data_IF_744165470358
#
_entry.id   IF_744165470358
#
_cell.length_a   1.000
_cell.length_b   1.000
_cell.length_c   1.000
_cell.angle_alpha   90.00
_cell.angle_beta   90.00
_cell.angle_gamma   90.00
#
_symmetry.space_group_name_H-M   'P 1'
#
loop_
_entity.id
_entity.type
_entity.pdbx_description
1 polymer ?
#
# COMPACT_ATOMS: atom_id res chain seq x y z
N UNK A 1 40.91 -46.78 21.31
CA UNK A 1 40.30 -45.77 21.87
C UNK A 1 39.95 -44.72 21.16
N UNK A 2 40.60 -43.89 20.14
CA UNK A 2 40.51 -43.13 18.82
C UNK A 2 39.02 -43.31 18.27
N UNK A 3 39.17 -44.75 17.97
CA UNK A 3 37.73 -44.82 17.07
C UNK A 3 36.50 -44.99 17.64
N UNK A 4 36.66 -45.10 19.03
CA UNK A 4 35.11 -45.04 19.48
C UNK A 4 34.67 -43.77 19.92
N UNK A 5 35.67 -42.25 19.70
CA UNK A 5 35.79 -41.23 19.92
C UNK A 5 35.18 -40.22 18.64
N UNK A 6 35.80 -41.11 17.58
CA UNK A 6 35.36 -40.53 16.27
C UNK A 6 33.65 -40.79 16.00
N UNK A 7 33.49 -42.13 16.11
CA UNK A 7 31.94 -42.88 15.98
C UNK A 7 31.02 -41.59 16.86
N UNK A 8 31.22 -41.51 18.16
CA UNK A 8 30.36 -40.47 18.64
C UNK A 8 30.34 -39.08 18.14
N UNK A 9 31.22 -38.37 17.76
CA UNK A 9 31.01 -37.04 17.07
C UNK A 9 30.69 -37.06 15.78
N UNK A 10 31.08 -37.88 15.05
CA UNK A 10 30.31 -38.17 13.55
C UNK A 10 28.39 -38.23 14.05
N UNK A 11 28.44 -39.34 14.76
CA UNK A 11 26.61 -39.30 15.25
C UNK A 11 25.73 -37.94 15.66
N UNK A 12 26.65 -37.39 16.75
CA UNK A 12 26.63 -36.11 17.13
C UNK A 12 26.27 -34.76 16.11
N UNK A 13 27.05 -34.97 14.80
CA UNK A 13 27.17 -34.18 14.00
C UNK A 13 25.98 -34.24 13.12
N UNK A 14 25.36 -36.06 12.90
CA UNK A 14 24.45 -36.15 12.07
C UNK A 14 22.88 -35.23 13.03
N UNK A 15 22.85 -35.52 13.93
CA UNK A 15 22.04 -35.03 14.63
C UNK A 15 21.59 -33.74 14.30
N UNK A 16 22.64 -32.89 14.89
CA UNK A 16 22.32 -31.40 14.84
C UNK A 16 22.18 -30.85 13.36
N UNK A 17 22.53 -31.75 12.28
CA UNK A 17 22.04 -31.43 10.86
C UNK A 17 20.42 -32.02 10.64
N UNK A 18 20.46 -33.01 11.66
CA UNK A 18 18.71 -33.50 11.05
C UNK A 18 17.83 -32.59 11.71
N UNK A 19 18.71 -31.63 12.81
CA UNK A 19 17.15 -30.59 13.73
C UNK A 19 16.74 -29.39 12.57
N UNK A 20 17.50 -29.00 11.48
CA UNK A 20 17.10 -27.77 10.98
C UNK A 20 16.18 -28.55 9.63
N UNK A 21 15.96 -29.54 9.73
CA UNK A 21 15.03 -30.02 8.49
C UNK A 21 13.42 -30.03 9.22
N UNK A 22 13.39 -30.65 10.15
CA UNK A 22 12.55 -30.90 10.36
C UNK A 22 10.99 -29.41 10.64
N UNK A 23 11.17 -28.14 10.91
CA UNK A 23 10.28 -27.26 11.09
C UNK A 23 9.95 -26.69 9.58
N UNK A 24 10.71 -27.08 8.61
CA UNK A 24 9.94 -26.77 7.33
C UNK A 24 8.77 -27.08 6.77
N UNK A 25 8.76 -28.71 7.04
CA UNK A 25 7.66 -29.61 6.59
C UNK A 25 6.41 -29.49 7.16
N UNK A 26 6.07 -28.74 8.13
CA UNK A 26 5.07 -28.50 8.93
C UNK A 26 4.29 -27.74 8.84
N UNK A 27 5.12 -26.26 8.32
CA UNK A 27 4.06 -25.01 8.37
C UNK A 27 3.22 -24.46 7.36
N UNK A 28 1.99 -24.13 7.60
CA UNK A 28 1.10 -23.49 8.50
C UNK A 28 0.87 -25.56 9.38
N UNK A 29 1.16 -24.94 10.67
CA UNK A 29 0.12 -26.56 11.53
C UNK A 29 -0.68 -25.43 12.02
N UNK A 30 -0.92 -24.22 12.31
CA UNK A 30 -1.63 -22.90 13.62
C UNK A 30 -2.27 -22.22 12.44
N UNK A 31 -3.29 -21.23 12.99
CA UNK A 31 -4.02 -20.04 12.03
C UNK A 31 -2.77 -19.43 12.18
N UNK A 32 -2.36 -18.58 11.55
CA UNK A 32 -1.48 -17.17 10.93
C UNK A 32 -2.35 -15.92 11.39
N UNK A 33 -1.89 -14.91 11.86
CA UNK A 33 -2.43 -13.48 12.17
C UNK A 33 -1.71 -12.54 11.04
N UNK A 34 -2.97 -11.77 10.34
CA UNK A 34 -2.53 -11.09 8.99
C UNK A 34 -2.76 -9.49 10.11
N UNK A 35 -1.70 -8.58 10.73
CA UNK A 35 -1.51 -7.70 10.76
C UNK A 35 -1.99 -6.47 9.99
N UNK A 36 -3.18 -5.56 10.11
CA UNK A 36 -3.14 -4.48 9.12
C UNK A 36 -3.19 -3.23 10.21
N UNK A 37 -2.81 -2.08 9.40
CA UNK A 37 -2.61 -0.50 10.57
C UNK A 37 -4.02 0.01 9.70
N UNK A 38 -5.06 -0.44 9.64
CA UNK A 38 -5.96 0.44 8.85
C UNK A 38 -7.04 -0.10 10.23
N UNK A 39 -8.21 0.69 10.39
CA UNK A 39 -9.50 0.47 11.18
C UNK A 39 -10.11 -0.11 10.45
N UNK A 40 -11.06 -1.67 11.16
CA UNK A 40 -11.51 -2.41 10.35
C UNK A 40 -12.70 -1.73 9.45
N UNK A 41 -13.18 -2.36 8.21
CA UNK A 41 -14.10 -2.04 7.36
C UNK A 41 -13.78 -1.01 6.09
N UNK A 42 -12.35 -0.50 6.87
CA UNK A 42 -11.77 0.49 5.71
C UNK A 42 -11.37 -0.56 4.39
N UNK A 43 -10.75 0.21 3.31
CA UNK A 43 -10.56 -0.28 2.00
C UNK A 43 -9.26 -1.39 1.90
N UNK A 44 -8.34 -1.33 3.24
CA UNK A 44 -7.57 -1.94 3.27
C UNK A 44 -8.09 -3.07 4.10
N UNK A 45 -9.20 -2.95 5.06
CA UNK A 45 -9.38 -4.00 5.98
C UNK A 45 -10.46 -5.11 5.04
N UNK A 46 -11.27 -4.79 4.39
CA UNK A 46 -11.77 -5.35 3.27
C UNK A 46 -10.89 -6.06 2.36
N UNK A 47 -9.69 -5.47 1.47
CA UNK A 47 -8.52 -6.64 0.83
C UNK A 47 -8.10 -7.91 1.81
N UNK A 48 -7.59 -6.91 3.19
CA UNK A 48 -6.66 -8.48 4.25
C UNK A 48 -7.76 -9.28 4.37
N UNK A 49 -9.62 -9.18 4.28
CA UNK A 49 -10.22 -9.95 4.34
C UNK A 49 -10.18 -11.10 3.40
N UNK A 50 -10.64 -10.62 2.20
CA UNK A 50 -10.60 -11.13 0.80
C UNK A 50 -9.41 -11.74 0.48
N UNK A 51 -8.36 -11.65 1.05
CA UNK A 51 -7.07 -12.10 0.60
C UNK A 51 -7.19 -13.43 2.36
N UNK A 52 -7.55 -13.00 3.28
CA UNK A 52 -7.29 -14.13 4.02
C UNK A 52 -7.97 -15.12 3.85
N UNK A 53 -9.57 -14.97 3.43
CA UNK A 53 -10.17 -16.04 2.55
C UNK A 53 -9.39 -17.13 1.65
N UNK A 54 -8.91 -16.37 0.19
CA UNK A 54 -8.13 -17.18 -0.59
C UNK A 54 -6.76 -17.91 -0.37
N UNK A 55 -6.18 -17.38 0.41
CA UNK A 55 -4.77 -17.72 1.41
C UNK A 55 -5.26 -18.94 1.99
N UNK A 56 -5.97 -19.05 3.10
CA UNK A 56 -6.49 -20.13 4.07
C UNK A 56 -6.98 -20.82 3.14
N UNK A 57 -7.27 -21.37 2.00
CA UNK A 57 -8.03 -22.29 1.44
C UNK A 57 -6.71 -23.15 0.52
N UNK A 58 -5.86 -21.99 0.28
CA UNK A 58 -4.31 -22.47 -0.25
C UNK A 58 -3.53 -23.05 0.63
N UNK A 59 -3.13 -22.34 1.69
CA UNK A 59 -2.51 -22.84 3.07
C UNK A 59 -3.24 -23.93 3.96
N UNK A 60 -4.12 -24.54 4.25
CA UNK A 60 -4.84 -25.19 4.68
C UNK A 60 -5.17 -24.44 6.31
N UNK A 61 -4.91 -23.94 6.57
CA UNK A 61 -5.32 -23.00 7.83
C UNK A 61 -5.78 -21.59 7.77
N UNK A 62 -6.48 -21.26 8.94
CA UNK A 62 -7.29 -19.84 8.85
C UNK A 62 -6.16 -18.61 9.00
N UNK A 63 -6.47 -17.69 8.47
CA UNK A 63 -5.73 -15.96 8.26
C UNK A 63 -6.95 -15.42 9.19
N UNK A 64 -6.08 -14.86 10.09
CA UNK A 64 -7.25 -13.90 11.01
C UNK A 64 -6.40 -12.68 10.87
N UNK A 65 -7.53 -11.66 10.40
CA UNK A 65 -6.97 -10.16 10.38
C UNK A 65 -6.93 -9.44 11.53
N UNK A 66 -6.14 -9.19 11.71
CA UNK A 66 -5.60 -8.12 13.60
C UNK A 66 -5.09 -6.64 12.97
N UNK A 67 -6.55 -5.85 13.23
CA UNK A 67 -6.62 -4.68 12.97
C UNK A 67 -5.80 -4.11 13.91
N UNK A 68 -4.62 -2.73 13.89
CA UNK A 68 -3.61 -2.51 15.01
C UNK A 68 -3.59 -0.65 14.13
N UNK A 69 -4.54 -0.59 14.17
CA UNK A 69 -4.93 1.59 13.62
C UNK A 69 -3.78 2.38 14.65
N UNK A 70 -3.11 3.38 14.06
CA UNK A 70 -2.67 4.68 15.16
C UNK A 70 -1.49 5.04 14.63
N UNK A 71 -1.30 6.09 14.95
CA UNK A 71 0.38 6.74 14.93
C UNK A 71 0.54 6.81 12.92
N UNK A 72 -0.35 6.67 12.46
CA UNK A 72 -0.35 7.26 10.66
C UNK A 72 0.19 5.60 10.34
N UNK A 73 0.02 4.18 10.84
CA UNK A 73 0.00 2.69 10.91
C UNK A 73 1.69 2.27 11.65
N UNK A 74 2.15 3.51 12.27
CA UNK A 74 3.95 2.64 13.30
C UNK A 74 3.31 1.52 13.69
N UNK A 75 2.03 1.80 14.51
CA UNK A 75 1.86 0.88 15.83
C UNK A 75 1.95 -0.67 15.32
N UNK A 76 0.81 -0.45 13.95
CA UNK A 76 1.50 -2.05 13.33
C UNK A 76 2.69 -2.38 12.69
N UNK A 77 3.42 -1.33 11.77
CA UNK A 77 4.62 -1.82 11.55
C UNK A 77 5.56 -2.34 12.68
N UNK A 78 5.54 -1.79 14.03
CA UNK A 78 6.43 -1.94 15.32
C UNK A 78 5.25 -3.65 15.88
N UNK A 79 4.46 -3.69 15.62
CA UNK A 79 4.22 -5.18 15.84
C UNK A 79 4.38 -6.36 14.72
N UNK A 80 4.80 -5.88 13.50
CA UNK A 80 4.71 -7.10 12.73
C UNK A 80 6.21 -6.86 13.40
N UNK A 81 7.30 -5.74 13.19
CA UNK A 81 8.66 -6.02 13.10
C UNK A 81 9.09 -6.80 14.59
N UNK A 82 8.07 -6.51 15.48
CA UNK A 82 8.62 -7.58 16.87
C UNK A 82 8.15 -9.18 16.95
N UNK A 83 7.19 -9.25 16.14
CA UNK A 83 6.70 -10.82 15.94
C UNK A 83 7.62 -11.38 15.98
N UNK A 84 7.46 -12.90 16.58
CA UNK A 84 8.42 -13.81 15.96
C UNK A 84 8.19 -14.51 14.38
N UNK A 85 9.37 -14.42 14.22
CA UNK A 85 9.84 -14.74 12.58
C UNK A 85 9.82 -16.30 11.87
N UNK A 86 8.66 -16.29 13.05
CA UNK A 86 8.42 -18.29 12.18
C UNK A 86 7.14 -17.98 11.14
N UNK A 87 6.99 -17.24 10.25
CA UNK A 87 5.83 -17.03 9.32
C UNK A 87 4.48 -17.12 9.92
N UNK A 88 3.97 -17.08 10.99
CA UNK A 88 2.81 -17.11 11.59
C UNK A 88 2.13 -15.65 11.92
N UNK A 89 3.10 -14.32 11.64
CA UNK A 89 2.69 -13.36 11.65
C UNK A 89 3.19 -12.80 10.47
N UNK A 90 2.11 -12.42 9.85
CA UNK A 90 2.44 -11.53 8.35
C UNK A 90 1.66 -10.16 8.79
N UNK A 91 2.24 -9.13 7.56
CA UNK A 91 1.58 -8.17 7.70
C UNK A 91 1.30 -7.60 5.99
N UNK A 92 -0.04 -6.59 6.14
CA UNK A 92 -0.87 -6.05 4.85
C UNK A 92 -0.92 -4.74 5.37
N UNK A 93 -0.36 -4.14 4.33
CA UNK A 93 0.42 -2.34 4.37
C UNK A 93 -0.31 -1.80 3.06
N UNK A 94 0.26 -0.40 2.80
CA UNK A 94 0.28 -0.02 1.52
C UNK A 94 1.58 0.98 1.52
N UNK A 95 1.82 1.73 0.39
CA UNK A 95 3.22 2.99 0.30
C UNK A 95 3.31 3.65 1.17
N UNK A 96 2.27 4.21 1.68
CA UNK A 96 2.44 4.76 3.50
C UNK A 96 3.02 4.38 4.17
N UNK A 97 2.44 3.21 5.02
CA UNK A 97 3.40 2.49 5.49
C UNK A 97 4.67 2.23 4.77
N UNK A 98 4.92 1.53 4.34
CA UNK A 98 6.01 0.34 4.34
C UNK A 98 7.02 1.64 3.49
N UNK A 99 7.05 2.49 2.74
CA UNK A 99 7.66 3.52 2.30
C UNK A 99 7.46 4.94 2.35
N UNK A 100 7.13 5.00 3.11
CA UNK A 100 6.94 6.85 3.64
C UNK A 100 7.06 7.33 4.82
N UNK A 101 6.17 6.27 5.68
CA UNK A 101 6.38 6.59 7.16
C UNK A 101 7.46 6.85 7.85
N UNK A 102 8.68 6.01 7.52
CA UNK A 102 10.14 5.95 8.05
C UNK A 102 10.68 7.79 7.94
N UNK A 103 10.53 7.88 6.67
CA UNK A 103 10.56 9.64 6.09
C UNK A 103 9.92 10.49 6.80
N UNK A 104 9.10 10.23 7.07
CA UNK A 104 8.03 11.79 7.72
C UNK A 104 7.81 11.59 9.62
N UNK A 105 8.42 10.12 10.26
CA UNK A 105 7.66 10.41 11.49
C UNK A 105 8.64 10.54 12.55
N UNK A 106 8.09 11.15 13.39
CA UNK A 106 9.08 11.44 14.35
C UNK A 106 9.60 11.11 15.51
N UNK A 107 9.01 9.73 15.15
CA UNK A 107 9.95 8.64 15.99
C UNK A 107 10.73 7.56 15.22
N UNK A 108 11.77 7.42 15.56
CA UNK A 108 12.58 6.82 14.67
C UNK A 108 12.27 5.39 14.22
N UNK A 109 11.30 5.23 12.94
CA UNK A 109 10.89 3.82 12.98
C UNK A 109 11.92 4.28 11.10
N UNK A 110 13.25 3.60 11.69
CA UNK A 110 14.30 3.45 10.36
C UNK A 110 14.11 2.07 9.76
N UNK A 111 14.31 2.44 8.03
CA UNK A 111 14.55 1.83 7.43
C UNK A 111 13.92 0.61 7.36
N UNK A 112 12.52 1.07 7.43
CA UNK A 112 11.28 -0.50 6.93
C UNK A 112 11.45 -1.30 6.22
N UNK A 113 12.10 -0.82 4.91
CA UNK A 113 11.83 -1.75 3.78
C UNK A 113 13.56 -3.29 3.68
N UNK A 114 14.22 -2.86 5.06
CA UNK A 114 15.13 -3.73 5.34
C UNK A 114 14.83 -4.55 6.74
N UNK A 115 14.30 -3.81 7.34
CA UNK A 115 13.34 -4.44 8.76
C UNK A 115 11.93 -5.26 8.74
N UNK A 116 11.71 -5.76 7.16
CA UNK A 116 10.68 -6.32 7.30
C UNK A 116 10.87 -7.55 6.17
N UNK A 117 10.54 -8.78 6.05
CA UNK A 117 10.98 -10.17 4.91
C UNK A 117 9.61 -9.41 4.09
N UNK A 118 9.84 -9.27 2.59
CA UNK A 118 8.60 -9.21 1.97
C UNK A 118 8.24 -10.46 1.33
N UNK A 119 7.15 -10.44 1.37
CA UNK A 119 6.01 -11.44 1.13
C UNK A 119 6.12 -11.18 -0.49
N UNK A 120 5.18 -10.20 -0.78
CA UNK A 120 5.00 -10.03 -2.22
C UNK A 120 4.28 -8.83 -2.54
N UNK A 121 3.81 -8.21 -3.54
CA UNK A 121 3.37 -7.51 -3.80
C UNK A 121 1.45 -7.71 -4.30
N UNK A 122 0.37 -7.19 -3.70
CA UNK A 122 -0.36 -7.52 -3.13
C UNK A 122 -1.63 -6.88 -4.72
N UNK A 123 -1.40 -5.78 -5.06
CA UNK A 123 -2.11 -4.96 -5.96
C UNK A 123 -1.67 -3.19 -5.70
N UNK A 124 -2.28 -2.28 -6.95
CA UNK A 124 -2.23 -1.09 -6.67
C UNK A 124 -3.14 -0.81 -6.89
N UNK A 125 -3.87 0.32 -6.31
CA UNK A 125 -4.99 1.36 -6.50
C UNK A 125 -4.78 2.51 -7.37
N UNK A 126 -5.25 2.56 -8.60
CA UNK A 126 -5.39 3.84 -9.19
C UNK A 126 -5.60 4.88 -8.75
N UNK A 127 -5.09 6.14 -8.68
CA UNK A 127 -5.60 7.76 -7.84
C UNK A 127 -6.17 8.30 -9.19
N UNK A 128 -6.88 8.88 -8.72
CA UNK A 128 -7.52 10.31 -9.78
C UNK A 128 -8.36 11.32 -8.89
N UNK A 129 -7.78 12.72 -10.01
CA UNK A 129 -8.27 13.69 -9.30
C UNK A 129 -9.47 14.36 -9.17
N UNK A 130 -10.52 14.36 -8.49
CA UNK A 130 -11.47 14.55 -7.87
C UNK A 130 -11.72 16.16 -8.03
N UNK A 131 -12.64 16.49 -8.80
CA UNK A 131 -12.85 17.75 -8.32
C UNK A 131 -14.54 18.25 -8.49
N UNK A 132 -15.27 18.99 -7.59
CA UNK A 132 -16.81 19.48 -7.44
C UNK A 132 -17.22 19.93 -8.66
N UNK A 133 -18.24 19.25 -8.68
CA UNK A 133 -19.47 19.31 -9.86
C UNK A 133 -19.48 20.85 -10.20
N UNK A 134 -20.33 21.68 -9.39
CA UNK A 134 -20.10 22.63 -9.60
C UNK A 134 -18.93 23.60 -10.31
N UNK A 135 -17.82 23.12 -9.87
CA UNK A 135 -16.42 23.86 -10.22
C UNK A 135 -16.12 23.47 -12.10
N UNK A 136 -16.59 25.16 -12.56
CA UNK A 136 -16.05 25.28 -14.07
C UNK A 136 -14.97 25.11 -14.47
N UNK A 137 -14.69 23.64 -14.94
CA UNK A 137 -13.07 22.52 -15.21
C UNK A 137 -13.84 21.24 -15.97
N UNK A 138 -13.29 20.93 -16.90
CA UNK A 138 -13.44 19.84 -17.60
C UNK A 138 -12.33 18.96 -18.17
N UNK A 139 -11.28 19.86 -17.55
CA UNK A 139 -9.76 19.08 -17.90
C UNK A 139 -8.80 19.51 -16.91
N UNK A 140 -7.65 18.43 -17.18
CA UNK A 140 -6.64 18.66 -16.44
C UNK A 140 -5.78 20.78 -17.03
N UNK A 141 -6.09 20.69 -17.83
CA UNK A 141 -5.30 21.78 -18.25
C UNK A 141 -6.10 23.22 -17.80
N UNK A 142 -7.18 22.84 -17.44
CA UNK A 142 -8.66 24.10 -17.26
C UNK A 142 -8.16 24.23 -15.85
N UNK A 143 -8.43 22.95 -14.97
CA UNK A 143 -7.86 22.84 -13.63
C UNK A 143 -6.48 23.65 -12.92
N UNK A 144 -5.56 23.38 -13.80
CA UNK A 144 -4.11 24.21 -13.36
C UNK A 144 -3.86 25.32 -14.12
N UNK A 145 -5.01 25.94 -14.93
CA UNK A 145 -5.24 27.23 -15.28
C UNK A 145 -5.67 27.97 -13.85
N UNK A 146 -7.03 27.45 -13.34
CA UNK A 146 -7.55 28.03 -12.49
C UNK A 146 -6.72 28.38 -11.26
N UNK A 147 -5.71 27.23 -11.49
CA UNK A 147 -4.75 27.27 -9.63
C UNK A 147 -3.68 28.15 -10.00
N UNK A 148 -3.56 28.11 -11.07
CA UNK A 148 -1.95 29.34 -11.28
C UNK A 148 -2.72 31.03 -11.60
N UNK A 149 -4.02 30.67 -11.98
CA UNK A 149 -4.60 32.28 -11.60
C UNK A 149 -4.93 32.75 -10.37
N UNK A 150 -5.18 32.00 -9.66
CA UNK A 150 -5.80 31.78 -8.22
C UNK A 150 -4.68 31.47 -7.09
N UNK A 151 -3.45 31.96 -7.10
CA UNK A 151 -2.56 31.14 -6.05
C UNK A 151 -2.91 31.06 -4.40
N UNK A 152 -2.99 30.35 -3.70
CA UNK A 152 -2.92 30.04 -2.94
C UNK A 152 -3.94 30.34 -2.12
N UNK A 153 -5.38 30.74 -3.03
CA UNK A 153 -6.64 31.13 -2.59
C UNK A 153 -7.75 30.17 -2.74
N UNK A 154 -7.50 28.76 -3.13
CA UNK A 154 -8.28 28.03 -3.55
C UNK A 154 -7.66 26.83 -2.30
N UNK A 155 -8.00 25.56 -2.05
CA UNK A 155 -7.84 24.90 -1.21
C UNK A 155 -8.07 23.20 -1.97
N UNK A 156 -7.17 22.12 -1.45
CA UNK A 156 -7.06 20.74 -1.86
C UNK A 156 -7.44 19.94 -0.70
N UNK A 157 -7.74 19.32 -0.85
CA UNK A 157 -8.00 17.85 0.34
C UNK A 157 -7.41 16.29 0.57
N UNK A 158 -6.68 16.11 1.50
CA UNK A 158 -6.40 15.03 1.59
C UNK A 158 -6.81 14.02 2.32
N UNK A 159 -6.35 12.75 2.42
CA UNK A 159 -6.59 11.60 3.69
C UNK A 159 -6.12 11.82 4.76
N UNK A 160 -4.98 13.07 4.98
CA UNK A 160 -4.20 13.10 6.23
C UNK A 160 -2.85 13.56 5.50
N UNK A 161 -1.89 14.29 6.64
CA UNK A 161 -0.70 14.14 6.64
C UNK A 161 0.65 12.95 6.22
N UNK A 162 0.93 12.97 5.07
CA UNK A 162 1.77 11.65 4.33
C UNK A 162 1.64 10.81 4.08
N UNK A 163 0.03 10.99 3.97
CA UNK A 163 -0.71 9.98 3.00
C UNK A 163 -0.71 10.04 1.55
N UNK A 164 -0.72 8.99 0.77
CA UNK A 164 -0.46 8.63 -0.77
C UNK A 164 -1.23 9.74 -0.96
N UNK A 165 -2.43 10.36 -0.88
CA UNK A 165 -3.45 11.43 -1.40
C UNK A 165 -2.79 12.43 -1.25
N UNK A 166 -2.06 13.15 -0.11
CA UNK A 166 -1.47 14.40 0.26
C UNK A 166 -0.11 14.32 -0.45
N UNK A 167 0.22 13.36 -0.29
CA UNK A 167 1.94 12.95 -1.51
C UNK A 167 1.85 13.43 -2.98
N UNK A 168 0.80 12.79 -3.50
CA UNK A 168 0.00 12.78 -5.18
C UNK A 168 -0.43 14.36 -5.01
N UNK A 169 -0.86 15.33 -4.21
CA UNK A 169 -1.00 16.28 -4.66
C UNK A 169 0.22 16.82 -4.49
N UNK A 170 1.45 17.21 -3.26
CA UNK A 170 2.16 17.98 -3.50
C UNK A 170 3.24 17.59 -4.51
N UNK A 171 2.80 16.40 -5.19
CA UNK A 171 3.72 16.11 -6.43
C UNK A 171 3.26 16.54 -7.68
N UNK A 172 1.70 16.83 -7.66
CA UNK A 172 1.35 17.55 -8.66
C UNK A 172 1.33 19.30 -8.51
N UNK A 173 1.62 19.83 -7.28
CA UNK A 173 2.26 21.03 -7.37
C UNK A 173 3.42 21.10 -7.89
N UNK A 174 4.05 20.38 -7.58
CA UNK A 174 5.54 20.49 -7.81
C UNK A 174 5.99 20.60 -9.21
N UNK A 175 5.41 19.34 -10.08
CA UNK A 175 5.36 19.30 -11.45
C UNK A 175 4.72 20.43 -12.24
N UNK A 176 3.65 20.67 -11.89
CA UNK A 176 2.75 21.85 -12.09
C UNK A 176 2.86 23.11 -12.27
N UNK A 177 3.95 23.30 -11.22
CA UNK A 177 4.82 24.96 -10.96
C UNK A 177 3.15 25.26 -10.03
N UNK A 178 2.62 25.02 -9.43
CA UNK A 178 0.85 25.78 -8.80
C UNK A 178 1.19 26.15 -7.53
N UNK A 179 -0.01 26.75 -7.12
CA UNK A 179 0.46 27.11 -5.12
C UNK A 179 -1.18 26.96 -5.04
N UNK A 180 -1.50 26.09 -3.78
CA UNK A 180 -2.97 25.95 -3.35
C UNK A 180 -2.79 25.12 -2.13
N UNK A 181 -3.26 25.27 -1.30
CA UNK A 181 -3.07 25.23 0.10
C UNK A 181 -3.88 23.52 0.61
N UNK A 182 -3.17 23.33 1.53
CA UNK A 182 -3.56 21.66 2.12
C UNK A 182 -4.49 21.98 2.95
N UNK A 183 -5.51 20.75 3.20
CA UNK A 183 -6.36 21.09 3.89
C UNK A 183 -6.33 18.97 4.47
N UNK A 184 -5.52 18.59 5.86
CA UNK A 184 -5.24 17.24 5.90
C UNK A 184 -7.14 17.09 6.48
N UNK A 185 -7.45 15.69 6.13
CA UNK A 185 -8.42 14.88 7.01
C UNK A 185 -8.50 13.49 7.37
N UNK A 186 -9.43 13.04 8.41
CA UNK A 186 -9.32 11.91 9.12
C UNK A 186 -9.38 11.01 8.24
N UNK A 187 -9.04 10.72 6.97
CA UNK A 187 -9.27 9.75 5.56
C UNK A 187 -10.19 10.55 4.35
N UNK A 188 -10.48 9.87 3.79
CA UNK A 188 -11.39 10.13 2.44
C UNK A 188 -12.34 10.12 3.21
N UNK A 189 -13.48 9.97 3.29
CA UNK A 189 -14.83 9.57 3.49
C UNK A 189 -15.13 11.27 4.34
N UNK A 190 -14.34 12.38 5.08
CA UNK A 190 -14.61 13.30 5.33
C UNK A 190 -14.22 14.56 4.54
N UNK A 191 -13.01 14.30 3.73
CA UNK A 191 -12.43 14.94 2.83
C UNK A 191 -13.54 14.94 1.27
N UNK A 192 -14.15 13.44 0.54
CA UNK A 192 -14.68 13.72 -0.14
C UNK A 192 -16.24 14.21 0.42
N UNK A 193 -16.53 14.41 1.59
CA UNK A 193 -18.03 15.46 1.76
C UNK A 193 -17.73 16.62 1.48
N UNK A 194 -16.42 17.24 1.87
CA UNK A 194 -16.08 19.04 2.15
C UNK A 194 -15.71 19.09 0.44
N UNK A 195 -15.24 18.15 -0.27
CA UNK A 195 -15.14 17.88 -1.93
C UNK A 195 -16.20 18.48 -2.69
N UNK A 196 -17.35 17.67 -2.00
CA UNK A 196 -18.98 17.48 -2.91
C UNK A 196 -19.54 18.95 -2.16
N UNK A 197 -18.92 19.72 -1.10
CA UNK A 197 -19.50 20.91 -0.83
C UNK A 197 -18.69 22.16 -1.10
N UNK A 198 -18.14 21.73 -2.27
CA UNK A 198 -17.39 23.22 -2.62
C UNK A 198 -16.19 23.57 -2.03
N UNK A 199 -16.04 23.01 -0.89
CA UNK A 199 -15.36 23.36 0.66
C UNK A 199 -13.78 23.56 -0.03
N UNK A 200 -13.52 22.21 -0.94
CA UNK A 200 -11.85 22.25 -1.23
C UNK A 200 -12.60 22.38 -2.90
N UNK A 201 -11.28 22.38 -3.53
CA UNK A 201 -11.34 22.08 -5.40
C UNK A 201 -10.56 21.06 -5.68
N UNK A 202 -10.38 20.23 -5.32
CA UNK A 202 -9.59 18.93 -5.29
C UNK A 202 -9.26 18.20 -4.22
N UNK A 203 -8.98 16.54 -4.97
CA UNK A 203 -8.71 15.45 -4.15
C UNK A 203 -7.87 14.64 -4.97
N UNK A 204 -6.60 14.32 -4.80
CA UNK A 204 -6.63 12.84 -5.71
C UNK A 204 -6.86 11.94 -4.31
N UNK A 205 -7.28 11.25 -5.24
CA UNK A 205 -7.71 9.62 -4.26
C UNK A 205 -8.13 8.33 -5.08
N UNK A 206 -8.09 7.10 -4.14
CA UNK A 206 -8.35 6.22 -5.18
C UNK A 206 -9.52 6.27 -5.86
N UNK A 207 -9.69 5.91 -6.62
CA UNK A 207 -10.69 5.35 -7.64
C UNK A 207 -12.23 5.00 -7.37
N UNK A 208 -12.18 4.16 -6.52
CA UNK A 208 -12.98 3.30 -6.15
C UNK A 208 -13.49 4.59 -4.98
N UNK A 209 -13.01 5.01 -4.45
CA UNK A 209 -13.76 5.76 -3.56
C UNK A 209 -14.41 7.35 -3.98
N UNK A 210 -14.26 7.66 -5.19
CA UNK A 210 -14.52 9.12 -5.82
C UNK A 210 -15.86 8.68 -6.68
N UNK A 211 -15.59 7.76 -7.20
CA UNK A 211 -16.53 7.32 -8.58
C UNK A 211 -18.07 7.17 -8.56
N UNK A 212 -18.72 6.22 -7.13
CA UNK A 212 -19.90 6.50 -6.91
C UNK A 212 -20.39 8.10 -6.87
N UNK A 213 -19.77 9.17 -6.02
CA UNK A 213 -19.71 10.39 -6.20
C UNK A 213 -19.85 10.83 -7.91
N UNK A 214 -19.19 10.84 -9.16
CA UNK A 214 -18.94 10.60 -10.41
C UNK A 214 -20.39 10.58 -10.70
N UNK A 215 -20.31 8.93 -10.44
CA UNK A 215 -21.69 8.59 -10.98
C UNK A 215 -22.99 9.27 -10.51
N UNK A 216 -22.91 9.57 -8.85
CA UNK A 216 -23.79 10.91 -8.76
C UNK A 216 -24.03 12.16 -8.93
N UNK A 217 -23.06 12.25 -10.27
CA UNK A 217 -22.94 13.63 -10.58
C UNK A 217 -22.51 14.51 -9.24
N UNK A 218 -22.07 14.32 -8.32
CA UNK A 218 -21.83 15.38 -7.03
C UNK A 218 -20.53 15.63 -7.52
N UNK A 219 -19.51 14.48 -7.95
CA UNK A 219 -17.96 15.54 -8.88
C UNK A 219 -17.54 15.38 -9.76
N UNK A 220 -16.99 15.42 -10.12
CA UNK A 220 -15.96 15.10 -11.62
C UNK A 220 -14.86 14.41 -11.28
N UNK A 221 -14.41 13.57 -12.50
CA UNK A 221 -13.27 13.19 -12.16
C UNK A 221 -12.08 13.21 -13.67
N UNK A 222 -11.13 14.32 -13.51
CA UNK A 222 -10.36 14.51 -14.84
C UNK A 222 -9.09 13.99 -15.05
N UNK A 223 -8.50 13.43 -14.29
CA UNK A 223 -7.57 12.41 -14.81
C UNK A 223 -7.19 11.53 -13.39
N UNK A 224 -6.74 10.61 -14.36
CA UNK A 224 -5.75 9.15 -13.30
C UNK A 224 -4.36 9.27 -12.84
N UNK A 225 -3.73 9.14 -12.05
CA UNK A 225 -2.25 9.56 -11.89
C UNK A 225 -1.81 8.33 -12.10
N UNK A 226 -2.39 7.01 -12.63
CA UNK A 226 -1.53 5.75 -13.38
C UNK A 226 -0.55 5.99 -14.61
N UNK A 227 0.13 5.43 -14.83
CA UNK A 227 0.88 5.78 -15.80
C UNK A 227 0.40 4.90 -17.45
N UNK A 228 -1.12 4.19 -17.18
CA UNK A 228 -1.70 3.96 -18.17
C UNK A 228 -3.44 3.92 -17.53
N UNK A 229 -4.66 4.03 -18.32
CA UNK A 229 -5.80 4.33 -18.14
C UNK A 229 -6.30 3.25 -17.59
N UNK A 230 -7.57 2.37 -16.33
CA UNK A 230 -7.66 1.38 -15.48
C UNK A 230 -8.64 0.97 -16.66
N UNK A 231 -8.60 -0.28 -16.90
CA UNK A 231 -9.01 -1.08 -17.79
C UNK A 231 -10.93 -0.70 -18.07
N UNK A 232 -11.34 -0.65 -17.04
CA UNK A 232 -12.82 -0.55 -16.47
C UNK A 232 -13.06 1.05 -16.71
N UNK A 233 -12.04 2.37 -17.01
CA UNK A 233 -12.74 3.73 -16.98
C UNK A 233 -11.59 3.98 -18.23
N UNK A 234 -11.73 3.57 -18.91
CA UNK A 234 -10.89 3.95 -20.51
C UNK A 234 -11.45 5.15 -21.05
N UNK A 235 -12.61 5.84 -20.64
CA UNK A 235 -13.14 7.42 -20.89
C UNK A 235 -11.96 8.26 -19.87
N UNK A 236 -11.83 7.90 -19.11
CA UNK A 236 -10.63 9.15 -18.13
C UNK A 236 -9.68 8.79 -18.47
N UNK A 237 -8.89 9.80 -19.05
CA UNK A 237 -7.49 9.86 -19.46
C UNK A 237 -6.45 9.84 -18.32
N UNK A 238 -5.11 9.63 -18.01
CA UNK A 238 -3.96 10.16 -17.50
C UNK A 238 -3.64 11.54 -17.41
N UNK A 239 -2.60 11.70 -16.47
CA UNK A 239 -2.38 13.05 -15.99
C UNK A 239 -0.86 13.28 -17.30
N UNK A 240 -0.44 12.23 -17.87
CA UNK A 240 0.73 11.85 -18.38
C UNK A 240 0.05 12.52 -19.92
N UNK A 241 -1.23 11.55 -20.37
CA UNK A 241 -2.11 12.07 -21.81
C UNK A 241 -2.64 13.85 -21.50
N UNK A 242 -2.69 13.95 -20.21
CA UNK A 242 -3.05 15.28 -19.75
C UNK A 242 -1.58 16.57 -20.08
N UNK A 243 -0.60 15.97 -20.36
CA UNK A 243 0.63 16.68 -20.47
C UNK A 243 1.57 16.87 -19.75
N UNK A 244 1.42 16.28 -18.18
CA UNK A 244 2.21 16.02 -17.41
C UNK A 244 2.97 14.66 -17.18
N UNK A 245 3.98 14.50 -18.26
CA UNK A 245 4.60 13.13 -18.28
C UNK A 245 5.08 12.59 -17.85
N UNK A 246 5.86 13.40 -16.27
CA UNK A 246 6.87 12.41 -15.41
C UNK A 246 5.41 12.21 -13.97
N UNK A 247 4.86 13.02 -14.35
CA UNK A 247 3.36 12.56 -13.35
C UNK A 247 2.64 11.49 -13.06
N UNK A 248 3.69 10.32 -12.44
CA UNK A 248 2.77 8.65 -11.98
C UNK A 248 2.89 8.58 -11.08
N UNK A 249 1.81 8.67 -9.83
CA UNK A 249 1.52 7.78 -8.71
C UNK A 249 0.84 7.05 -9.11
N UNK A 250 1.00 5.55 -8.11
CA UNK A 250 0.07 4.38 -7.65
C UNK A 250 -0.20 4.40 -6.14
N UNK A 251 -0.83 3.96 -5.74
CA UNK A 251 -1.31 3.25 -4.28
C UNK A 251 -0.90 1.76 -4.45
N UNK A 252 -0.20 1.53 -4.31
CA UNK A 252 0.27 0.11 -3.58
C UNK A 252 -0.08 -0.49 -2.55
N UNK A 253 -0.29 -1.81 -2.36
CA UNK A 253 0.01 -2.40 -1.28
C UNK A 253 0.38 -3.75 -1.58
N UNK A 254 0.83 -4.32 -0.57
CA UNK A 254 1.65 -5.46 -0.44
C UNK A 254 1.76 -6.07 1.13
N UNK A 255 2.02 -7.50 1.06
CA UNK A 255 2.32 -8.00 2.06
C UNK A 255 4.06 -8.84 2.31
N UNK A 256 4.29 -8.57 3.90
CA UNK A 256 5.24 -8.84 4.63
C UNK A 256 5.61 -9.79 5.55
N UNK A 257 6.79 -10.20 6.10
CA UNK A 257 6.65 -10.61 7.44
C UNK A 257 7.73 -10.32 7.99
N UNK A 258 7.71 -11.05 9.82
CA UNK A 258 8.97 -9.84 10.59
C UNK A 258 10.28 -10.48 9.85
N UNK A 259 11.52 -9.82 10.01
CA UNK A 259 12.90 -10.04 8.90
C UNK A 259 13.02 -11.04 9.75
N UNK A 260 14.14 -11.73 8.84
CA UNK A 260 14.58 -13.10 8.95
C UNK A 260 13.93 -14.48 8.84
N UNK A 261 12.78 -14.40 8.45
CA UNK A 261 11.24 -15.41 8.65
C UNK A 261 12.05 -16.30 7.39
N UNK A 262 12.35 -17.48 7.64
CA UNK A 262 12.90 -18.62 6.57
C UNK A 262 12.23 -18.60 5.78
N UNK A 263 13.57 -18.49 4.76
CA UNK A 263 12.84 -18.70 2.87
C UNK A 263 12.12 -19.18 2.47
N UNK A 264 12.22 -20.76 3.12
CA UNK A 264 10.65 -21.56 2.29
C UNK A 264 9.72 -21.20 2.72
N UNK A 265 9.48 -20.61 4.15
CA UNK A 265 8.04 -19.51 5.05
C UNK A 265 7.68 -18.93 4.11
N UNK A 266 8.79 -17.83 3.83
CA UNK A 266 8.30 -16.58 2.83
C UNK A 266 7.85 -17.02 1.19
N UNK A 267 8.54 -17.95 0.82
CA UNK A 267 7.77 -19.00 -0.40
C UNK A 267 6.91 -19.28 -0.74
N UNK A 268 6.66 -20.67 0.63
CA UNK A 268 5.21 -20.39 0.67
C UNK A 268 3.78 -19.78 1.09
N UNK A 269 4.55 -18.41 1.59
CA UNK A 269 3.26 -17.53 1.89
C UNK A 269 3.40 -17.23 0.44
N UNK A 270 4.45 -16.50 -0.77
CA UNK A 270 4.15 -16.07 -1.35
C UNK A 270 3.31 -16.98 -2.37
N UNK A 271 3.75 -18.00 -2.54
CA UNK A 271 2.66 -19.54 -3.46
C UNK A 271 1.48 -18.35 -3.31
N UNK A 272 0.99 -19.03 -2.50
CA UNK A 272 -0.43 -18.96 -1.81
C UNK A 272 -1.22 -17.64 -2.09
N UNK A 273 -0.50 -16.66 -1.87
CA UNK A 273 -0.44 -15.45 -1.80
C UNK A 273 -0.75 -15.03 -3.47
N UNK A 274 -0.09 -15.77 -4.65
CA UNK A 274 -0.27 -15.43 -6.01
C UNK A 274 -0.72 -16.57 -6.07
N UNK A 275 -1.15 -17.52 -6.27
CA UNK A 275 -2.03 -18.31 -6.32
C UNK A 275 -3.80 -17.57 -6.07
N UNK A 276 -3.98 -17.19 -4.97
CA UNK A 276 -5.06 -16.25 -4.40
C UNK A 276 -5.25 -15.11 -5.71
N UNK A 277 -4.11 -14.51 -5.47
CA UNK A 277 -4.13 -13.41 -6.49
C UNK A 277 -4.68 -13.19 -8.13
N UNK A 278 -4.51 -14.78 -8.18
CA UNK A 278 -4.87 -15.62 -9.82
C UNK A 278 -6.10 -15.81 -10.22
N UNK A 279 -6.77 -16.24 -8.66
CA UNK A 279 -8.26 -16.76 -8.97
C UNK A 279 -9.44 -15.53 -9.23
N UNK A 280 -10.10 -16.26 -10.25
CA UNK A 280 -11.17 -15.15 -10.89
C UNK A 280 -11.97 -14.18 -10.20
N UNK A 281 -12.66 -15.18 -9.08
CA UNK A 281 -13.30 -14.62 -8.21
C UNK A 281 -12.75 -13.31 -7.26
N UNK A 282 -11.48 -13.68 -6.87
CA UNK A 282 -10.57 -12.26 -5.89
C UNK A 282 -10.07 -11.82 -7.12
N UNK A 283 -10.09 -11.85 -7.81
CA UNK A 283 -9.25 -10.84 -9.10
C UNK A 283 -10.94 -9.80 -9.12
N UNK A 284 -12.01 -10.37 -9.21
CA UNK A 284 -13.17 -9.97 -9.15
C UNK A 284 -13.75 -8.94 -8.22
N UNK A 285 -13.50 -9.54 -7.01
CA UNK A 285 -13.37 -9.08 -5.73
C UNK A 285 -12.72 -7.62 -5.17
N UNK A 286 -11.52 -8.03 -6.08
CA UNK A 286 -10.18 -6.71 -5.48
C UNK A 286 -11.16 -5.57 -6.44
N UNK A 287 -11.21 -5.90 -7.75
CA UNK A 287 -11.52 -5.06 -8.70
C UNK A 287 -12.30 -4.08 -8.06
N UNK A 288 -13.83 -4.70 -7.52
CA UNK A 288 -14.85 -4.17 -7.30
C UNK A 288 -14.61 -3.29 -5.99
N UNK A 289 -13.39 -3.68 -5.26
CA UNK A 289 -13.02 -2.76 -4.18
C UNK A 289 -11.97 -1.48 -4.74
N UNK A 290 -11.63 -1.56 -5.95
CA UNK A 290 -10.62 -0.82 -6.50
C UNK A 290 -9.35 -0.89 -6.63
N UNK A 291 -9.03 -2.00 -6.35
CA UNK A 291 -7.78 -2.95 -6.17
C UNK A 291 -7.31 -3.81 -7.43
N UNK A 292 -6.28 -3.50 -7.94
CA UNK A 292 -6.12 -4.29 -9.43
C UNK A 292 -4.61 -5.07 -9.00
N UNK A 293 -5.10 -6.69 -8.94
CA UNK A 293 -3.69 -7.67 -8.42
C UNK A 293 -2.85 -7.37 -9.22
N UNK A 294 -1.23 -7.42 -8.74
CA UNK A 294 -0.13 -7.64 -8.95
C UNK A 294 0.59 -8.62 -8.42
N UNK A 295 0.55 -10.26 -8.84
CA UNK A 295 1.65 -10.85 -7.85
C UNK A 295 3.10 -10.67 -8.69
N UNK A 296 3.63 -10.63 -7.75
CA UNK A 296 5.14 -10.81 -8.06
C UNK A 296 5.74 -11.64 -6.64
N UNK A 297 7.13 -11.70 -7.47
CA UNK A 297 8.24 -12.68 -6.46
C UNK A 297 8.31 -12.00 -5.15
N UNK A 298 9.05 -12.83 -4.45
CA UNK A 298 9.71 -11.60 -2.56
C UNK A 298 11.00 -11.12 -3.35
N UNK A 299 11.41 -11.48 -4.25
CA UNK A 299 12.33 -10.57 -4.35
C UNK A 299 12.36 -9.54 -5.49
N UNK A 300 11.48 -9.31 -6.38
CA UNK A 300 10.30 -8.49 -6.97
C UNK A 300 9.84 -7.26 -6.00
N UNK A 301 9.33 -7.86 -5.20
CA UNK A 301 8.67 -6.75 -4.37
C UNK A 301 9.68 -5.82 -3.41
N UNK A 302 10.86 -6.83 -2.82
CA UNK A 302 11.54 -6.51 -1.80
C UNK A 302 12.01 -5.13 -2.38
N UNK A 303 12.93 -5.12 -4.07
CA UNK A 303 13.45 -4.37 -5.17
C UNK A 303 12.26 -2.97 -5.35
N UNK A 304 11.54 -3.20 -5.29
CA UNK A 304 10.40 -2.13 -5.60
C UNK A 304 10.32 -1.49 -4.21
N UNK A 305 10.06 -2.02 -3.24
CA UNK A 305 9.58 -1.47 -1.95
C UNK A 305 10.66 -0.38 -1.58
N UNK A 306 12.25 -0.85 -2.07
CA UNK A 306 13.38 -0.11 -1.68
C UNK A 306 13.38 1.16 -2.76
N UNK A 307 13.08 0.76 -4.24
CA UNK A 307 12.99 2.21 -4.29
C UNK A 307 11.99 2.62 -4.62
N UNK A 308 10.65 2.61 -4.11
CA UNK A 308 9.25 3.42 -3.98
C UNK A 308 10.12 4.03 -2.29
N UNK A 309 10.42 3.43 -1.23
CA UNK A 309 11.27 4.37 -0.19
C UNK A 309 12.11 5.52 -0.55
N UNK A 310 12.63 5.09 -1.92
CA UNK A 310 14.02 6.30 -1.91
C UNK A 310 13.45 7.21 -2.45
N UNK A 311 12.09 6.70 -3.81
CA UNK A 311 11.58 7.86 -3.88
C UNK A 311 10.63 9.06 -3.21
N UNK A 312 10.18 8.26 -2.09
CA UNK A 312 8.91 9.23 -1.77
C UNK A 312 10.08 9.80 -0.22
N UNK A 313 11.39 9.10 -0.41
CA UNK A 313 12.22 10.00 0.99
C UNK A 313 12.44 10.77 0.39
N UNK A 314 12.84 11.09 -1.04
CA UNK A 314 13.28 12.53 -1.62
C UNK A 314 12.45 13.69 -1.75
N UNK A 315 11.09 12.95 -2.18
CA UNK A 315 10.18 13.89 -2.52
C UNK A 315 9.81 14.46 -0.67
N UNK A 316 9.65 13.91 0.20
CA UNK A 316 9.27 14.17 1.68
C UNK A 316 10.42 15.02 2.18
N UNK A 317 11.51 14.92 1.79
CA UNK A 317 12.63 15.95 2.42
C UNK A 317 12.84 17.23 1.12
N UNK A 318 12.63 17.28 0.02
CA UNK A 318 12.15 18.58 -0.94
C UNK A 318 11.08 19.26 -0.80
N UNK A 319 9.58 18.67 -0.30
CA UNK A 319 8.65 19.38 0.36
C UNK A 319 8.45 19.65 1.41
N UNK A 320 9.57 18.82 2.76
CA UNK A 320 9.67 19.10 4.62
C UNK A 320 8.44 18.41 4.83
N UNK A 321 7.79 17.66 3.96
CA UNK A 321 6.62 16.80 4.66
C UNK A 321 7.20 15.68 6.32
N UNK A 322 6.58 16.71 7.08
CA UNK A 322 6.41 15.65 8.47
C UNK A 322 4.93 15.19 8.59
N UNK A 323 5.21 14.01 9.62
CA UNK A 323 4.04 13.28 9.99
C UNK A 323 2.98 14.46 11.36
N UNK A 324 2.15 14.46 11.74
CA UNK A 324 1.68 15.11 12.48
C UNK A 324 1.99 14.52 14.43
#
# INVERSE_FOLDING_TARGET
MHLRKLGIYLALLSCAIMGNLAFAQDFPNKPIRMVVGFPPGGGIDQLARVLAEGMSSQLGQNIVVDNKPGAGTAIASAEIMRSPNDGYTIGLGNVGQFSVLEHISKQPIVDLPNKLAPVGQVGYAPLALFVPATLNVNSVAEYLNLLKSQPNALSYASGGNGQITHLAFEMLKSEAQVKIQHIPYKGSGPALIDLMAGRVVGLIDALGAGMPHVKSGKLKVLALTAADRAPEFQAIPTFKESGLKNYVVTGWQGMVAPLNTPAAVVQKLNKALNETLNKKEIKEKMIGLGYYPTPTTPEQFGIFMKAESLRWGALCKELKIEAD
#
